data_IF_796742870178
#
_entry.id   IF_796742870178
#
_cell.length_a   1.000
_cell.length_b   1.000
_cell.length_c   1.000
_cell.angle_alpha   90.00
_cell.angle_beta   90.00
_cell.angle_gamma   90.00
#
_symmetry.space_group_name_H-M   'P 1'
#
loop_
_entity.id
_entity.type
_entity.pdbx_description
1 polymer ?
#
# COMPACT_ATOMS: atom_id res chain seq x y z
N UNK A 1 -0.21 6.69 12.16
CA UNK A 1 -1.11 6.13 13.23
C UNK A 1 -0.58 4.29 12.62
N UNK A 2 -0.93 3.58 11.41
CA UNK A 2 -0.76 2.46 10.71
C UNK A 2 0.83 2.51 10.84
N UNK A 3 1.67 3.55 10.33
CA UNK A 3 3.31 3.12 10.09
C UNK A 3 4.03 2.77 12.12
N UNK A 4 3.27 3.51 12.92
CA UNK A 4 3.57 3.00 14.24
C UNK A 4 3.23 1.81 14.88
N UNK A 5 1.62 1.40 14.27
CA UNK A 5 1.57 -0.11 15.06
C UNK A 5 2.44 -1.15 14.19
N UNK A 6 2.64 -0.74 12.79
CA UNK A 6 3.07 -2.03 12.39
C UNK A 6 4.25 -1.20 11.25
N UNK A 7 5.56 -1.32 12.00
CA UNK A 7 6.72 -0.31 11.24
C UNK A 7 6.88 -1.42 9.89
N UNK A 8 6.58 -2.69 10.53
CA UNK A 8 7.04 -3.99 8.98
C UNK A 8 6.49 -4.08 7.82
N UNK A 9 5.00 -3.47 8.00
CA UNK A 9 4.61 -3.58 6.53
C UNK A 9 4.50 -2.09 6.39
N UNK A 10 4.23 -1.17 7.27
CA UNK A 10 4.26 0.42 6.92
C UNK A 10 4.90 1.59 7.07
N UNK A 11 6.10 1.78 5.64
CA UNK A 11 7.05 2.57 5.77
C UNK A 11 6.72 3.33 5.13
N UNK A 12 6.30 4.89 5.55
CA UNK A 12 6.11 5.94 4.60
C UNK A 12 7.71 6.59 3.77
N UNK A 13 8.78 6.19 4.52
CA UNK A 13 9.53 6.58 3.18
C UNK A 13 10.23 5.38 2.95
N UNK A 14 10.06 4.20 3.07
CA UNK A 14 10.41 2.77 2.12
C UNK A 14 9.08 2.22 1.92
N UNK A 15 7.96 2.35 1.11
CA UNK A 15 7.14 1.76 0.88
C UNK A 15 7.27 0.26 0.52
N UNK A 16 6.33 -0.49 0.82
CA UNK A 16 6.41 -2.04 0.26
C UNK A 16 5.09 -2.40 -0.25
N UNK A 17 4.74 -2.93 -1.37
CA UNK A 17 3.49 -3.53 -1.62
C UNK A 17 3.01 -4.39 -0.91
N UNK A 18 1.42 -3.87 -0.19
CA UNK A 18 0.89 -4.51 0.43
C UNK A 18 0.20 -5.61 -0.03
N UNK A 19 0.16 -6.76 1.33
CA UNK A 19 -1.06 -7.85 1.24
C UNK A 19 -2.57 -7.51 0.56
N UNK A 20 -3.17 -8.15 0.10
CA UNK A 20 -4.58 -8.06 -0.87
C UNK A 20 -5.07 -8.50 0.55
N UNK A 21 -5.97 -7.20 1.09
CA UNK A 21 -7.47 -7.63 2.07
C UNK A 21 -6.43 -7.10 3.45
N UNK A 22 -5.39 -6.92 3.72
CA UNK A 22 -4.54 -6.38 4.68
C UNK A 22 -5.19 -5.59 5.33
N UNK A 23 -6.93 -5.06 5.14
CA UNK A 23 -7.90 -4.19 6.17
C UNK A 23 -8.32 -5.29 6.96
N UNK A 24 -8.53 -6.84 6.58
CA UNK A 24 -8.80 -7.31 7.74
C UNK A 24 -8.41 -7.57 8.40
N UNK A 25 -6.95 -8.09 8.29
CA UNK A 25 -5.62 -8.29 9.49
C UNK A 25 -5.66 -7.61 10.29
N UNK A 26 -6.09 -5.70 9.93
CA UNK A 26 -6.22 -4.96 10.78
C UNK A 26 -7.23 -5.02 11.35
N UNK A 27 -8.16 -5.30 11.13
CA UNK A 27 -9.70 -5.14 11.50
C UNK A 27 -9.36 -6.07 13.27
N UNK A 28 -9.05 -7.54 12.53
CA UNK A 28 -9.08 -8.56 13.70
C UNK A 28 -7.75 -8.12 14.79
N UNK A 29 -6.80 -7.72 14.63
CA UNK A 29 -5.92 -6.54 15.60
C UNK A 29 -6.01 -5.53 16.56
N UNK A 30 -7.03 -4.79 15.10
CA UNK A 30 -7.47 -3.30 16.08
C UNK A 30 -8.34 -2.52 15.53
N UNK A 31 -9.36 -2.74 16.82
CA UNK A 31 -10.69 -2.47 17.05
C UNK A 31 -10.60 -0.90 17.17
N UNK A 32 -9.97 -0.17 17.07
CA UNK A 32 -10.15 0.75 17.66
C UNK A 32 -10.31 2.29 16.52
N UNK A 33 -9.35 1.62 15.25
CA UNK A 33 -10.30 2.64 13.79
C UNK A 33 -11.49 2.27 13.63
N UNK A 34 -12.15 3.12 13.18
CA UNK A 34 -13.40 3.12 11.90
C UNK A 34 -13.14 2.48 10.91
N UNK A 35 -14.06 1.82 10.73
CA UNK A 35 -13.78 1.00 9.16
C UNK A 35 -13.24 2.20 7.82
N UNK A 36 -14.05 3.43 8.16
CA UNK A 36 -13.76 4.74 7.18
C UNK A 36 -12.39 5.25 7.46
N UNK A 37 -11.99 5.21 8.51
CA UNK A 37 -10.73 5.79 8.62
C UNK A 37 -9.81 4.84 8.14
N UNK A 38 -9.66 3.37 8.04
CA UNK A 38 -8.83 2.49 8.08
C UNK A 38 -8.83 2.66 6.27
N UNK A 39 -9.85 2.58 5.46
CA UNK A 39 -9.88 3.07 4.40
C UNK A 39 -9.12 4.37 3.66
N UNK A 40 -9.67 5.69 4.50
CA UNK A 40 -8.47 6.58 3.99
C UNK A 40 -7.28 6.57 3.90
N UNK A 41 -7.28 5.98 5.59
CA UNK A 41 -5.56 6.16 5.75
C UNK A 41 -4.83 4.92 4.57
N UNK A 42 -5.46 4.20 4.74
CA UNK A 42 -4.84 2.83 3.26
C UNK A 42 -4.78 3.38 2.09
N UNK A 43 -5.83 4.63 1.38
CA UNK A 43 -6.25 5.22 0.50
C UNK A 43 -5.27 6.33 0.28
N UNK A 44 -4.64 7.16 0.88
CA UNK A 44 -3.47 7.85 1.14
C UNK A 44 -2.60 6.96 1.08
N UNK A 45 -2.36 6.06 1.72
CA UNK A 45 -0.86 5.43 1.38
C UNK A 45 -0.31 4.38 0.21
N UNK A 46 -1.81 4.18 -0.26
CA UNK A 46 -1.40 3.43 -1.48
C UNK A 46 -1.71 4.44 -2.79
N UNK A 47 -1.46 5.71 -2.72
CA UNK A 47 -1.81 6.88 -3.42
C UNK A 47 -0.46 7.52 -4.01
N UNK A 48 0.39 7.25 -2.73
CA UNK A 48 1.85 7.66 -2.81
C UNK A 48 2.42 7.32 -3.86
N UNK A 49 3.05 8.22 -4.31
CA UNK A 49 4.00 8.03 -6.00
C UNK A 49 4.91 7.04 -5.22
N UNK A 50 5.89 6.88 -4.01
CA UNK A 50 6.39 6.01 -3.84
C UNK A 50 5.86 4.95 -3.54
N UNK A 51 5.12 4.32 -3.14
CA UNK A 51 3.96 3.17 -2.99
C UNK A 51 4.06 3.13 -4.55
N UNK A 52 3.47 3.75 -5.23
CA UNK A 52 3.21 3.48 -6.83
C UNK A 52 4.25 2.94 -7.89
N UNK A 53 5.41 3.28 -7.04
CA UNK A 53 6.72 3.44 -8.11
C UNK A 53 7.28 2.18 -7.42
N UNK A 54 7.08 1.50 -6.31
CA UNK A 54 7.21 0.45 -6.07
C UNK A 54 7.12 -1.22 -6.20
N UNK A 55 5.37 -0.85 -6.94
CA UNK A 55 4.61 -1.70 -7.06
C UNK A 55 4.53 -2.22 -8.74
N UNK A 56 5.76 -3.04 -8.43
CA UNK A 56 6.45 -3.99 -9.79
C UNK A 56 5.88 -5.04 -9.97
N UNK A 57 5.79 -5.81 -10.95
CA UNK A 57 5.48 -7.43 -11.62
C UNK A 57 6.23 -7.61 -10.64
N UNK A 58 6.42 -9.29 -9.68
CA UNK A 58 6.69 -9.55 -9.71
C UNK A 58 7.16 -9.46 -7.73
N UNK A 59 7.07 -8.20 -7.60
CA UNK A 59 7.80 -7.88 -6.03
C UNK A 59 6.60 -8.49 -4.92
N UNK A 60 7.08 -8.96 -4.35
CA UNK A 60 6.77 -9.71 -3.16
C UNK A 60 5.65 -8.88 -2.48
N UNK A 61 4.76 -8.95 -1.89
CA UNK A 61 3.62 -8.44 -0.84
C UNK A 61 3.71 -8.78 0.48
N UNK A 62 3.80 -7.48 1.41
CA UNK A 62 3.87 -8.10 2.74
C UNK A 62 2.78 -8.07 3.64
N UNK A 63 2.64 -8.54 4.30
CA UNK A 63 1.34 -8.68 5.82
C UNK A 63 2.01 -7.73 6.78
N UNK A 64 1.44 -7.75 7.90
CA UNK A 64 1.34 -6.82 8.79
C UNK A 64 2.27 -7.28 9.65
N UNK A 65 2.87 -8.53 10.13
CA UNK A 65 4.51 -8.48 10.18
C UNK A 65 5.28 -8.43 9.39
N UNK A 66 5.64 -8.37 8.02
CA UNK A 66 6.78 -8.23 6.89
C UNK A 66 7.02 -9.46 6.65
N UNK A 67 6.29 -10.43 6.74
CA UNK A 67 5.83 -11.48 5.81
C UNK A 67 5.79 -11.96 4.52
N UNK A 68 6.07 -12.61 3.70
CA UNK A 68 5.68 -12.63 2.32
C UNK A 68 4.46 -13.09 1.85
N UNK A 69 3.44 -12.14 1.72
CA UNK A 69 1.77 -12.48 1.74
C UNK A 69 1.65 -12.51 0.20
N UNK A 70 2.45 -13.01 -0.94
CA UNK A 70 1.71 -13.03 -2.49
C UNK A 70 3.09 -12.58 -3.02
N UNK A 71 2.21 -11.80 -4.60
CA UNK A 71 2.94 -11.20 -5.14
C UNK A 71 2.50 -10.46 -5.94
N UNK A 72 3.02 -9.27 -6.75
CA UNK A 72 2.32 -8.31 -7.61
C UNK A 72 2.07 -8.70 -8.94
N UNK A 73 1.23 -8.91 -9.53
CA UNK A 73 0.88 -9.43 -10.63
C UNK A 73 0.99 -8.27 -11.62
N UNK A 74 1.58 -8.71 -12.69
CA UNK A 74 1.53 -7.83 -14.02
C UNK A 74 0.56 -6.89 -13.93
N UNK A 75 -1.19 -6.87 -14.05
CA UNK A 75 -1.90 -6.42 -13.94
C UNK A 75 -2.03 -5.03 -13.08
N UNK A 76 -1.76 -5.41 -12.12
CA UNK A 76 -1.64 -4.59 -11.11
C UNK A 76 -0.09 -3.13 -10.75
N UNK A 77 1.06 -4.05 -11.09
CA UNK A 77 2.15 -2.91 -11.82
C UNK A 77 1.97 -1.90 -13.15
N UNK A 78 1.22 -2.42 -13.96
CA UNK A 78 0.84 -1.77 -14.96
C UNK A 78 -0.26 -1.00 -14.44
N UNK A 79 -1.31 -0.68 -14.27
CA UNK A 79 -2.07 0.01 -13.08
C UNK A 79 -1.30 1.34 -12.34
N UNK A 80 -0.47 0.83 -11.26
CA UNK A 80 0.41 1.50 -10.89
C UNK A 80 1.26 2.43 -11.63
N UNK A 81 2.09 1.67 -12.79
CA UNK A 81 2.42 2.96 -13.12
C UNK A 81 1.44 3.30 -13.93
N UNK A 82 0.40 3.03 -14.77
CA UNK A 82 -0.42 4.34 -15.24
C UNK A 82 -0.65 5.28 -14.42
N UNK A 83 -1.15 5.21 -13.22
CA UNK A 83 -1.90 6.27 -12.09
C UNK A 83 -0.18 6.99 -11.83
N UNK A 84 0.90 6.78 -11.65
CA UNK A 84 2.01 7.38 -11.50
C UNK A 84 2.69 8.28 -12.93
N UNK A 85 2.20 8.05 -13.99
CA UNK A 85 2.40 8.63 -15.38
C UNK A 85 1.20 9.96 -14.73
N UNK A 86 -0.01 9.54 -14.81
CA UNK A 86 -1.09 10.64 -14.65
C UNK A 86 -1.23 11.13 -13.74
N UNK A 87 -0.49 11.12 -12.58
CA UNK A 87 0.16 11.74 -11.98
C UNK A 87 0.90 12.88 -11.78
N UNK A 88 2.27 12.44 -12.88
CA UNK A 88 3.30 13.17 -13.04
C UNK A 88 2.54 14.58 -13.98
N UNK A 89 1.78 14.12 -15.05
CA UNK A 89 1.57 14.94 -15.91
C UNK A 89 1.03 16.04 -14.96
N UNK A 90 -0.06 16.06 -14.40
CA UNK A 90 -0.94 16.74 -13.21
C UNK A 90 -0.04 17.77 -12.14
N UNK A 91 1.20 17.92 -11.82
CA UNK A 91 2.34 18.47 -10.72
C UNK A 91 2.75 19.26 -11.87
N UNK A 92 2.71 18.93 -12.85
CA UNK A 92 3.32 19.99 -14.47
C UNK A 92 3.28 20.78 -15.10
N UNK A 93 1.39 20.96 -14.36
CA UNK A 93 1.05 22.19 -14.72
C UNK A 93 0.38 22.84 -13.65
#
# INVERSE_FOLDING_TARGET
YLSAKWPAAFNPKAPRPLRIGIHHDIRVLDGELSDDELRRALRAYTSMPSYLARLNAGTVRVDLDGEPAGEVSDADAASAKALLCARKNKEET
#
